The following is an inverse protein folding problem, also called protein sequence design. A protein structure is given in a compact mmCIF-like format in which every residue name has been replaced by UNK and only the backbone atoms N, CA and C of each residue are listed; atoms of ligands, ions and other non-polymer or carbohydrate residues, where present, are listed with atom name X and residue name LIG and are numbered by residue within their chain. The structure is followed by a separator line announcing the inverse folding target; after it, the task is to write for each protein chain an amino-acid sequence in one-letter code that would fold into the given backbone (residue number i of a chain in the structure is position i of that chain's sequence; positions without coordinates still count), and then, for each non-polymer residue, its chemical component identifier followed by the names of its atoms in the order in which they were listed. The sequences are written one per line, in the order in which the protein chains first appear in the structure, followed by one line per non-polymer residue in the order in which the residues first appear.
data_IF_544675388886
#
_entry.id   IF_544675388886
#
_cell.length_a   1.000
_cell.length_b   1.000
_cell.length_c   1.000
_cell.angle_alpha   90.00
_cell.angle_beta   90.00
_cell.angle_gamma   90.00
#
_symmetry.space_group_name_H-M   'P 1'
#
loop_
_entity.id
_entity.type
_entity.pdbx_description
1 polymer ?
#
# COMPACT_ATOMS: atom_id res chain seq x y z
N UNK A 1 -3.33 22.54 -3.07
CA UNK A 1 -2.15 21.46 -2.26
C UNK A 1 -2.37 20.16 -2.93
N UNK A 2 -1.11 19.64 -3.37
CA UNK A 2 -1.34 18.44 -4.07
C UNK A 2 -1.29 16.63 -2.89
N UNK A 3 -1.49 15.52 -3.61
CA UNK A 3 -1.26 14.18 -2.67
C UNK A 3 -0.39 14.35 -2.28
N UNK A 4 1.24 14.48 -2.21
CA UNK A 4 2.45 15.00 -1.04
C UNK A 4 2.06 15.24 0.44
N UNK A 5 0.96 16.75 0.30
CA UNK A 5 1.30 17.48 1.34
C UNK A 5 0.04 17.00 2.07
N UNK A 6 -1.06 16.45 1.40
CA UNK A 6 -2.34 15.22 2.25
C UNK A 6 -1.75 14.21 3.02
N UNK A 7 -0.59 13.43 2.28
CA UNK A 7 0.25 12.19 2.34
C UNK A 7 0.61 12.62 4.21
N UNK A 8 1.88 13.73 3.85
CA UNK A 8 2.42 14.78 4.91
C UNK A 8 1.90 14.73 6.37
N UNK A 9 0.45 15.29 5.89
CA UNK A 9 -0.39 15.57 7.12
C UNK A 9 -1.04 14.26 8.01
N UNK A 10 -1.42 13.83 7.09
CA UNK A 10 -1.96 11.98 7.44
C UNK A 10 -0.98 11.23 8.44
N UNK A 11 0.14 11.75 7.84
CA UNK A 11 2.05 10.77 8.57
C UNK A 11 1.97 11.34 9.93
N UNK A 12 1.91 13.04 10.07
CA UNK A 12 1.63 13.51 11.36
C UNK A 12 0.66 13.66 12.15
N UNK A 13 -0.62 13.03 12.00
CA UNK A 13 -1.75 12.81 12.40
C UNK A 13 -1.56 11.30 12.92
N UNK A 14 -1.63 10.38 12.10
CA UNK A 14 -1.46 8.64 12.58
C UNK A 14 -0.03 8.46 13.57
N UNK A 15 0.66 9.21 13.45
CA UNK A 15 2.19 8.80 14.30
C UNK A 15 3.25 10.04 14.38
N UNK A 16 3.05 10.81 15.42
CA UNK A 16 3.38 11.88 15.49
C UNK A 16 5.21 11.57 15.85
N UNK A 17 5.93 12.32 15.64
CA UNK A 17 7.65 11.77 15.76
C UNK A 17 7.90 10.63 15.39
N UNK A 18 7.20 9.58 14.48
CA UNK A 18 7.63 8.26 14.19
C UNK A 18 8.61 8.82 12.78
N UNK A 19 9.85 8.75 12.58
CA UNK A 19 10.24 8.92 11.85
C UNK A 19 10.40 7.03 10.64
N UNK A 20 9.83 7.25 9.82
CA UNK A 20 10.08 5.82 8.56
C UNK A 20 11.34 5.69 8.09
N UNK A 21 11.43 4.06 8.55
CA UNK A 21 12.65 3.41 8.15
C UNK A 21 13.09 3.53 6.80
N UNK A 22 13.52 4.86 5.70
CA UNK A 22 13.68 4.83 4.24
C UNK A 22 14.90 3.66 4.02
N UNK A 23 14.14 2.57 3.30
CA UNK A 23 15.19 1.45 2.74
C UNK A 23 15.85 2.24 1.60
N UNK A 24 17.12 1.69 1.13
CA UNK A 24 17.50 1.96 0.05
C UNK A 24 17.04 1.61 -1.11
N UNK A 25 17.14 2.09 -2.34
CA UNK A 25 16.56 2.21 -3.45
C UNK A 25 16.98 0.93 -3.91
N UNK A 26 17.23 -0.06 -3.79
CA UNK A 26 17.13 -1.44 -4.55
C UNK A 26 16.29 -1.48 -5.81
N UNK A 27 16.64 -2.23 -6.61
CA UNK A 27 15.99 -3.16 -7.84
C UNK A 27 15.83 -4.48 -6.77
N UNK A 28 14.11 -5.11 -6.34
CA UNK A 28 14.14 -6.31 -6.02
C UNK A 28 13.85 -7.31 -7.40
N UNK A 29 14.37 -8.25 -6.61
CA UNK A 29 13.29 -9.55 -7.27
C UNK A 29 11.97 -9.11 -8.20
N UNK A 30 12.03 -9.67 -9.38
CA UNK A 30 10.44 -9.56 -10.13
C UNK A 30 9.55 -10.09 -8.93
N UNK A 31 8.58 -9.73 -8.65
CA UNK A 31 7.86 -9.90 -7.51
C UNK A 31 6.64 -10.74 -8.53
N UNK A 32 6.51 -12.41 -8.07
CA UNK A 32 6.03 -13.57 -8.82
C UNK A 32 4.46 -13.27 -8.10
N UNK A 33 3.77 -11.93 -8.43
CA UNK A 33 2.51 -12.30 -7.37
C UNK A 33 2.32 -10.58 -7.37
N UNK A 34 0.81 -10.50 -7.19
CA UNK A 34 0.35 -8.99 -6.94
C UNK A 34 0.32 -8.62 -5.44
N UNK A 35 0.83 -7.67 -4.85
CA UNK A 35 0.81 -6.60 -3.70
C UNK A 35 0.57 -7.70 -2.41
N UNK A 36 0.55 -9.15 -1.98
CA UNK A 36 -0.10 -9.75 -1.37
C UNK A 36 1.52 -10.31 -0.52
N UNK A 37 2.36 -10.22 -1.02
CA UNK A 37 3.84 -10.88 -0.76
C UNK A 37 3.86 -10.30 0.62
N UNK A 38 3.70 -8.70 1.17
CA UNK A 38 3.88 -8.49 2.41
C UNK A 38 3.18 -8.20 3.37
N UNK A 39 1.83 -7.93 3.16
CA UNK A 39 0.98 -9.62 4.26
C UNK A 39 0.76 -10.80 4.60
N UNK A 40 1.50 -11.42 3.09
CA UNK A 40 1.82 -12.61 3.83
C UNK A 40 3.13 -12.92 4.51
N UNK A 41 3.87 -11.86 4.32
CA UNK A 41 5.06 -12.05 4.73
C UNK A 41 5.61 -11.80 5.97
N UNK A 42 4.80 -10.65 6.48
CA UNK A 42 4.90 -10.16 8.19
C UNK A 42 3.44 -9.90 8.90
N UNK A 43 2.71 -11.18 8.94
CA UNK A 43 2.10 -11.90 10.01
C UNK A 43 1.91 -10.14 11.09
N UNK A 44 1.01 -9.74 11.14
CA UNK A 44 0.79 -8.84 12.36
C UNK A 44 1.31 -7.41 12.38
N UNK A 45 1.25 -7.33 10.79
CA UNK A 45 1.64 -5.46 10.14
C UNK A 45 0.84 -5.48 9.74
N UNK A 46 0.13 -3.99 9.77
CA UNK A 46 -1.31 -3.56 8.93
C UNK A 46 0.05 -2.86 7.65
N UNK A 47 -1.01 -3.55 6.51
CA UNK A 47 -0.60 -2.93 5.01
C UNK A 47 -1.35 -2.14 4.80
N UNK A 48 -0.83 -0.54 3.93
CA UNK A 48 -1.79 0.36 2.90
C UNK A 48 -1.30 -0.01 1.93
N UNK A 49 -2.57 -0.14 0.87
CA UNK A 49 -1.79 0.16 -0.23
C UNK A 49 -2.68 1.14 -1.23
N UNK A 50 -2.08 2.27 -1.91
CA UNK A 50 -2.79 3.17 -2.12
C UNK A 50 -3.06 3.50 -3.99
N UNK A 51 -3.70 3.47 -4.51
CA UNK A 51 -4.54 3.59 -5.67
C UNK A 51 -4.95 3.86 -6.66
N UNK A 52 -4.58 4.99 -7.64
CA UNK A 52 -5.49 5.62 -8.30
C UNK A 52 -6.58 4.72 -9.31
N UNK A 53 -7.63 5.25 -9.75
CA UNK A 53 -8.68 4.66 -9.91
C UNK A 53 -7.88 3.74 -11.61
N UNK A 54 -7.51 4.48 -12.19
CA UNK A 54 -6.90 3.95 -13.47
C UNK A 54 -5.81 2.93 -13.32
N UNK A 55 -4.69 2.93 -11.80
CA UNK A 55 -4.54 2.09 -12.12
C UNK A 55 -4.69 0.98 -11.41
N UNK A 56 -6.47 0.99 -10.54
CA UNK A 56 -7.10 0.30 -10.00
C UNK A 56 -7.35 -0.95 -10.99
N UNK A 57 -8.08 -0.31 -12.13
CA UNK A 57 -8.38 -0.81 -13.34
C UNK A 57 -7.80 -2.00 -13.52
N UNK A 58 -6.36 -1.74 -14.05
CA UNK A 58 -5.04 -2.60 -14.44
C UNK A 58 -4.94 -4.11 -13.44
N UNK A 59 -5.28 -3.62 -11.97
CA UNK A 59 -4.70 -4.63 -10.73
C UNK A 59 -5.81 -4.99 -10.23
N UNK A 60 -6.75 -4.94 -10.93
CA UNK A 60 -8.64 -5.36 -10.49
C UNK A 60 -8.32 -7.17 -9.54
N UNK A 61 -7.61 -7.92 -10.59
CA UNK A 61 -6.95 -9.63 -10.25
C UNK A 61 -6.30 -9.11 -8.52
N UNK A 62 -5.19 -8.55 -8.15
CA UNK A 62 -4.85 -8.28 -6.92
C UNK A 62 -5.89 -8.28 -5.86
N UNK A 63 -6.66 -6.79 -6.43
CA UNK A 63 -7.83 -6.30 -4.92
C UNK A 63 -8.84 -7.85 -4.86
N UNK A 64 -9.23 -8.48 -5.62
CA UNK A 64 -10.11 -9.48 -5.72
C UNK A 64 -9.11 -10.94 -4.69
N UNK A 65 -7.93 -10.77 -4.91
CA UNK A 65 -7.04 -11.56 -4.37
C UNK A 65 -7.06 -11.23 -2.73
N UNK A 66 -6.76 -9.48 -2.53
CA UNK A 66 -6.88 -9.02 -1.25
C UNK A 66 -8.15 -9.71 -0.93
N UNK A 67 -9.24 -9.36 -0.72
CA UNK A 67 -10.46 -10.20 -0.74
C UNK A 67 -10.85 -11.31 -0.15
N UNK A 68 -10.67 -12.82 -1.62
CA UNK A 68 -10.66 -13.77 -1.13
C UNK A 68 -9.58 -14.27 -0.05
N UNK A 69 -8.92 -13.94 -0.26
CA UNK A 69 -7.78 -14.33 0.78
C UNK A 69 -7.87 -13.86 2.15
N UNK A 70 -9.04 -12.54 2.15
CA UNK A 70 -8.85 -12.13 3.64
C UNK A 70 -7.42 -11.36 4.25
N UNK A 71 -6.82 -10.76 3.28
CA UNK A 71 -6.08 -10.58 3.51
C UNK A 71 -5.09 -9.40 4.64
N UNK A 72 -4.80 -8.62 5.94
CA UNK A 72 -4.77 -7.58 6.32
C UNK A 72 -4.40 -6.65 5.24
N UNK A 73 -5.04 -6.37 4.69
CA UNK A 73 -4.82 -4.78 3.61
C UNK A 73 -5.65 -3.84 3.41
N UNK A 74 -5.50 -2.54 4.15
CA UNK A 74 -6.24 -1.33 3.05
C UNK A 74 -6.28 -0.45 2.15
N UNK A 75 -6.88 -0.91 1.27
CA UNK A 75 -6.57 -0.14 -0.04
C UNK A 75 -7.51 0.75 -0.33
N UNK A 76 -6.92 2.08 -0.12
CA UNK A 76 -7.44 3.25 -0.71
C UNK A 76 -7.35 3.49 -2.22
N UNK A 77 -9.05 3.79 -2.69
CA UNK A 77 -8.45 4.10 -3.90
C UNK A 77 -8.52 5.47 -3.89
N UNK A 78 -7.75 6.59 -5.03
CA UNK A 78 -7.81 7.99 -5.48
C UNK A 78 -8.88 7.68 -6.68
N UNK A 79 -10.05 8.52 -6.26
CA UNK A 79 -11.13 8.40 -7.83
C UNK A 79 -10.78 10.02 -8.04
N UNK A 80 -10.44 10.65 -9.20
CA UNK A 80 -10.41 11.76 -9.71
C UNK A 80 -11.57 12.28 -10.66
#
# INVERSE_FOLDING_TARGET
AGAAAALERLADELAPGTTADVAAAVRPDLPTGALTAFAVAAPGKSVLSLQADGSAMYTVCALWTQARENLDVTTVIFDN
#
